data_IF_395347044788
#
_entry.id   IF_395347044788
#
_cell.length_a   1.000
_cell.length_b   1.000
_cell.length_c   1.000
_cell.angle_alpha   90.00
_cell.angle_beta   90.00
_cell.angle_gamma   90.00
#
_symmetry.space_group_name_H-M   'P 1'
#
loop_
_entity.id
_entity.type
_entity.pdbx_description
1 polymer ?
#
# COMPACT_ATOMS: atom_id res chain seq x y z
N UNK A 1 -15.89 -23.43 2.61
CA UNK A 1 -16.66 -23.22 1.34
C UNK A 1 -15.82 -22.74 0.60
N UNK A 2 -15.63 -21.61 0.25
CA UNK A 2 -15.34 -20.94 -0.85
C UNK A 2 -13.84 -21.75 -1.01
N UNK A 3 -12.47 -21.96 0.08
CA UNK A 3 -11.07 -22.46 -0.24
C UNK A 3 -11.47 -23.60 -1.10
N UNK A 4 -12.98 -24.55 -0.90
CA UNK A 4 -12.65 -25.72 -1.39
C UNK A 4 -13.17 -25.58 -2.78
N UNK A 5 -14.47 -25.11 -2.97
CA UNK A 5 -14.82 -25.27 -4.30
C UNK A 5 -13.91 -24.55 -5.39
N UNK A 6 -12.65 -23.39 -4.80
CA UNK A 6 -11.81 -23.19 -5.84
C UNK A 6 -10.72 -24.08 -5.90
N UNK A 7 -10.94 -24.94 -5.37
CA UNK A 7 -9.44 -26.31 -5.11
C UNK A 7 -10.60 -26.98 -5.68
N UNK A 8 -11.53 -27.58 -6.01
CA UNK A 8 -12.21 -28.57 -7.33
C UNK A 8 -12.66 -27.80 -8.58
N UNK A 9 -12.74 -26.55 -8.06
CA UNK A 9 -13.05 -25.86 -9.49
C UNK A 9 -14.78 -25.89 -9.97
N UNK A 10 -15.01 -25.69 -8.76
CA UNK A 10 -16.80 -25.72 -8.58
C UNK A 10 -17.70 -24.44 -8.73
N UNK A 11 -17.20 -23.52 -10.11
CA UNK A 11 -17.52 -21.82 -9.75
C UNK A 11 -19.03 -21.43 -9.53
N UNK A 12 -19.74 -22.29 -9.45
CA UNK A 12 -21.56 -22.32 -8.88
C UNK A 12 -21.21 -22.19 -7.38
N UNK A 13 -20.49 -23.51 -6.27
CA UNK A 13 -20.05 -23.37 -5.45
C UNK A 13 -19.17 -21.65 -5.16
N UNK A 14 -18.12 -21.57 -5.51
CA UNK A 14 -17.36 -20.83 -5.53
C UNK A 14 -18.19 -19.38 -5.47
N UNK A 15 -19.10 -19.10 -6.42
CA UNK A 15 -20.00 -17.90 -6.29
C UNK A 15 -20.93 -17.74 -5.28
N UNK A 16 -21.55 -18.71 -5.03
CA UNK A 16 -22.74 -19.05 -3.54
C UNK A 16 -21.49 -18.48 -2.33
N UNK A 17 -20.61 -19.49 -2.44
CA UNK A 17 -20.01 -19.07 -0.85
C UNK A 17 -19.04 -17.61 -0.86
N UNK A 18 -18.86 -16.92 -2.18
CA UNK A 18 -18.75 -15.76 -2.54
C UNK A 18 -20.00 -14.73 -1.86
N UNK A 19 -20.71 -14.54 -2.38
CA UNK A 19 -21.58 -14.13 -1.92
C UNK A 19 -22.32 -14.37 -0.24
N UNK A 20 -22.25 -15.38 -0.09
CA UNK A 20 -22.29 -15.35 1.85
C UNK A 20 -21.02 -14.70 2.22
N UNK A 21 -20.20 -14.93 2.04
CA UNK A 21 -18.61 -14.62 2.59
C UNK A 21 -19.36 -13.08 2.72
N UNK A 22 -19.61 -11.96 1.31
CA UNK A 22 -20.44 -10.62 1.36
C UNK A 22 -20.94 -10.34 1.85
N UNK A 23 -22.05 -11.26 2.15
CA UNK A 23 -23.72 -10.60 2.82
C UNK A 23 -23.04 -10.71 4.46
N UNK A 24 -21.99 -11.34 4.53
CA UNK A 24 -21.87 -11.79 6.11
C UNK A 24 -20.53 -10.36 6.68
N UNK A 25 -19.79 -9.62 5.70
CA UNK A 25 -19.37 -8.32 6.38
C UNK A 25 -20.36 -7.00 6.47
N UNK A 26 -19.69 -7.19 7.26
CA UNK A 26 -20.26 -5.23 8.12
C UNK A 26 -18.79 -4.57 8.95
N UNK A 27 -19.19 -3.04 9.14
CA UNK A 27 -18.64 -2.31 10.00
C UNK A 27 -17.36 -2.99 11.33
N UNK A 28 -18.04 -3.84 12.09
CA UNK A 28 -17.68 -4.50 13.12
C UNK A 28 -16.78 -5.33 13.13
N UNK A 29 -16.66 -6.64 11.57
CA UNK A 29 -16.00 -7.54 11.61
C UNK A 29 -14.92 -7.15 10.34
N UNK A 30 -15.24 -6.30 9.10
CA UNK A 30 -14.86 -5.82 8.29
C UNK A 30 -13.06 -6.14 8.20
N UNK A 31 -12.99 -5.53 9.42
CA UNK A 31 -11.06 -5.33 9.66
C UNK A 31 -10.71 -6.70 10.34
N UNK A 32 -10.54 -7.20 10.71
CA UNK A 32 -10.87 -8.45 10.88
C UNK A 32 -10.50 -9.68 9.92
N UNK A 33 -11.70 -9.63 9.36
CA UNK A 33 -11.45 -10.41 7.88
C UNK A 33 -10.48 -9.95 6.92
N UNK A 34 -9.71 -8.88 6.78
CA UNK A 34 -9.10 -8.01 5.86
C UNK A 34 -7.82 -8.62 6.54
N UNK A 35 -7.33 -9.27 7.75
CA UNK A 35 -6.26 -9.44 8.08
C UNK A 35 -6.42 -11.41 8.24
N UNK A 36 -7.79 -11.69 7.82
CA UNK A 36 -7.52 -12.96 7.83
C UNK A 36 -6.99 -13.80 6.59
N UNK A 37 -6.27 -15.40 6.52
CA UNK A 37 -5.65 -15.92 5.82
C UNK A 37 -6.31 -16.12 4.41
N UNK A 38 -7.69 -16.16 4.73
CA UNK A 38 -8.57 -16.12 3.36
C UNK A 38 -7.96 -14.60 2.20
N UNK A 39 -8.42 -13.91 3.14
CA UNK A 39 -7.89 -12.61 2.05
C UNK A 39 -6.56 -12.55 1.41
N UNK A 40 -5.17 -13.00 1.98
CA UNK A 40 -4.32 -13.54 1.65
C UNK A 40 -4.17 -13.56 0.19
N UNK A 41 -4.83 -15.51 0.50
CA UNK A 41 -4.76 -15.86 -1.07
C UNK A 41 -5.47 -16.30 -2.67
N UNK A 42 -6.90 -15.09 -2.14
CA UNK A 42 -7.61 -14.79 -2.83
C UNK A 42 -8.07 -13.23 -3.32
N UNK A 43 -7.80 -12.49 -4.40
CA UNK A 43 -7.25 -11.35 -4.51
C UNK A 43 -8.73 -10.82 -4.77
N UNK A 44 -9.65 -11.54 -5.21
CA UNK A 44 -11.07 -11.28 -5.74
C UNK A 44 -11.54 -11.11 -4.54
N UNK A 45 -11.74 -11.56 -3.03
CA UNK A 45 -11.86 -11.69 -1.49
C UNK A 45 -11.64 -10.06 -1.20
N UNK A 46 -9.99 -10.08 -1.54
CA UNK A 46 -9.44 -8.67 -0.73
C UNK A 46 -10.64 -8.08 -1.62
N UNK A 47 -10.50 -7.48 -2.82
CA UNK A 47 -11.12 -6.77 -3.53
C UNK A 47 -12.35 -5.95 -2.67
N UNK A 48 -13.31 -7.22 -2.97
CA UNK A 48 -14.58 -7.33 -2.00
C UNK A 48 -14.89 -6.51 -0.53
N UNK A 49 -13.66 -6.90 0.08
CA UNK A 49 -13.50 -6.70 1.28
C UNK A 49 -12.94 -5.63 1.42
N UNK A 50 -12.43 -5.12 0.64
CA UNK A 50 -11.69 -3.72 0.03
C UNK A 50 -13.38 -2.41 0.19
N UNK A 51 -13.91 -3.21 -1.02
CA UNK A 51 -15.05 -2.34 -1.30
C UNK A 51 -16.18 -1.99 -0.12
N UNK A 52 -16.74 -2.93 1.13
CA UNK A 52 -16.92 -3.48 2.03
C UNK A 52 -16.28 -2.28 2.85
N UNK A 53 -15.19 -2.64 3.45
CA UNK A 53 -14.57 -1.38 3.94
C UNK A 53 -14.49 -0.16 3.71
N UNK A 54 -14.54 0.71 2.42
CA UNK A 54 -14.72 1.86 1.69
C UNK A 54 -16.06 2.51 2.23
N UNK A 55 -17.40 1.20 2.13
CA UNK A 55 -18.32 1.47 2.36
C UNK A 55 -18.84 1.89 3.77
N UNK A 56 -18.22 1.13 4.23
CA UNK A 56 -18.44 1.43 5.91
C UNK A 56 -17.15 2.65 6.82
N UNK A 57 -16.54 3.21 5.68
CA UNK A 57 -15.09 3.94 6.32
C UNK A 57 -15.65 4.69 7.32
N UNK A 58 -16.81 5.50 7.48
CA UNK A 58 -16.94 6.49 7.96
C UNK A 58 -17.92 5.81 9.45
N UNK A 59 -17.63 4.45 9.63
CA UNK A 59 -18.39 3.41 10.76
C UNK A 59 -17.24 3.37 12.39
N UNK A 60 -17.78 3.81 13.42
CA UNK A 60 -16.86 4.18 14.68
C UNK A 60 -15.89 2.85 14.66
N UNK A 61 -16.75 1.45 14.32
CA UNK A 61 -15.90 0.39 14.35
C UNK A 61 -14.69 0.21 13.73
N UNK A 62 -14.52 1.02 12.09
CA UNK A 62 -13.12 0.85 11.22
C UNK A 62 -12.68 2.04 11.72
N UNK A 63 -13.32 3.61 12.22
CA UNK A 63 -12.21 4.15 12.48
C UNK A 63 -11.17 3.89 13.75
N UNK A 64 -12.29 3.41 14.90
CA UNK A 64 -11.42 2.51 16.28
C UNK A 64 -10.38 1.71 15.56
N UNK A 65 -10.62 0.96 14.63
CA UNK A 65 -9.72 -0.24 14.41
C UNK A 65 -8.74 -0.58 13.42
N UNK A 66 -8.94 1.17 12.72
CA UNK A 66 -7.58 1.15 11.75
C UNK A 66 -6.10 1.88 12.25
N UNK A 67 -6.35 2.20 13.29
CA UNK A 67 -5.19 2.69 13.81
C UNK A 67 -4.14 1.03 14.63
N UNK A 68 -4.78 -0.08 14.67
CA UNK A 68 -4.27 -1.14 15.16
C UNK A 68 -3.77 -2.16 13.84
N UNK A 69 -4.97 -1.82 12.73
CA UNK A 69 -4.43 -2.18 11.29
C UNK A 69 -3.17 -2.11 10.28
N UNK A 70 -2.87 -0.64 10.83
CA UNK A 70 -2.24 -0.08 10.46
C UNK A 70 -0.41 -0.27 11.31
N UNK A 71 -0.72 -0.38 12.47
CA UNK A 71 0.48 -1.03 13.13
C UNK A 71 0.97 -2.78 12.78
N UNK A 72 -0.17 -3.08 12.32
CA UNK A 72 -0.20 -4.79 11.96
C UNK A 72 0.57 -4.94 10.72
N UNK A 73 0.50 -3.73 9.95
CA UNK A 73 0.81 -3.37 8.88
C UNK A 73 2.56 -3.00 8.70
N UNK A 74 2.56 -2.52 9.63
CA UNK A 74 4.35 -1.47 9.73
C UNK A 74 5.48 -2.63 10.51
N UNK A 75 4.53 -3.77 11.38
CA UNK A 75 5.44 -4.52 11.67
C UNK A 75 5.44 -6.09 11.03
N UNK A 76 4.68 -6.02 9.71
CA UNK A 76 4.99 -6.77 8.98
C UNK A 76 4.29 -8.15 8.84
N UNK A 77 3.10 -8.03 9.93
CA UNK A 77 2.42 -9.32 10.22
C UNK A 77 1.32 -9.62 9.57
N UNK A 78 0.58 -8.75 8.12
CA UNK A 78 0.14 -8.91 7.36
C UNK A 78 1.13 -9.42 5.78
N UNK A 79 0.66 -10.37 5.18
CA UNK A 79 1.25 -10.69 3.95
C UNK A 79 0.80 -9.92 2.60
N UNK A 80 -0.59 -9.66 3.08
CA UNK A 80 -1.37 -8.00 1.87
C UNK A 80 -0.92 -7.42 2.35
N UNK A 81 -0.72 -6.93 3.45
CA UNK A 81 -0.30 -5.43 3.85
C UNK A 81 -0.20 -4.18 3.01
N UNK A 82 0.68 -4.38 1.67
CA UNK A 82 0.71 -3.11 0.75
C UNK A 82 -0.35 -3.24 -0.08
N UNK A 83 -1.22 -4.61 -0.33
CA UNK A 83 -2.25 -4.33 -1.41
C UNK A 83 -3.56 -3.66 -0.56
N UNK A 84 -3.86 -3.95 0.53
CA UNK A 84 -4.38 -3.18 1.30
C UNK A 84 -4.74 -1.76 1.80
N UNK A 85 -3.56 -1.35 1.47
CA UNK A 85 -3.07 -0.01 1.76
C UNK A 85 -3.28 0.73 0.48
N UNK A 86 -2.59 0.23 -0.70
CA UNK A 86 -2.54 0.50 -2.12
C UNK A 86 -4.29 0.61 -2.45
N UNK A 87 -5.36 -0.72 -2.23
CA UNK A 87 -6.60 -0.90 -1.78
C UNK A 87 -7.28 0.10 -1.66
N UNK A 88 -7.04 0.21 0.03
CA UNK A 88 -7.51 1.77 0.64
C UNK A 88 -7.70 3.10 -0.06
N UNK A 89 -5.67 3.13 -0.68
CA UNK A 89 -6.01 4.44 -1.30
C UNK A 89 -6.50 4.89 -2.53
N UNK A 90 -6.54 3.91 -3.19
CA UNK A 90 -7.34 3.64 -4.78
C UNK A 90 -8.85 3.94 -4.93
N UNK A 91 -9.51 3.98 -3.52
CA UNK A 91 -10.92 3.50 -3.71
C UNK A 91 -11.02 5.14 -3.09
N UNK A 92 -10.22 5.85 -1.77
CA UNK A 92 -10.49 7.57 -1.53
C UNK A 92 -9.87 7.83 -2.31
N UNK A 93 -9.16 7.78 -3.39
CA UNK A 93 -8.46 8.48 -4.93
C UNK A 93 -9.72 8.74 -5.58
N UNK A 94 -10.44 7.45 -5.70
CA UNK A 94 -12.12 7.56 -6.89
C UNK A 94 -13.15 8.28 -6.40
N UNK A 95 -12.90 8.60 -4.74
CA UNK A 95 -13.95 9.39 -4.50
C UNK A 95 -13.58 10.76 -4.18
N UNK A 96 -12.82 11.05 -3.98
CA UNK A 96 -12.13 12.54 -3.42
C UNK A 96 -11.10 13.14 -4.68
N UNK A 97 -10.52 12.67 -5.49
CA UNK A 97 -9.49 13.35 -6.90
C UNK A 97 -10.09 12.92 -8.23
N UNK A 98 -11.11 12.79 -8.06
CA UNK A 98 -11.72 13.26 -9.23
C UNK A 98 -12.10 14.94 -10.14
N UNK A 99 -11.54 15.50 -9.14
CA UNK A 99 -11.31 16.92 -9.68
C UNK A 99 -10.25 16.84 -10.25
N UNK A 100 -10.19 17.44 -11.68
CA UNK A 100 -9.11 17.55 -12.76
C UNK A 100 -7.83 17.86 -12.00
N UNK A 101 -6.60 17.60 -12.39
CA UNK A 101 -5.29 17.78 -12.03
C UNK A 101 -5.09 19.39 -12.38
N UNK A 102 -5.33 19.91 -12.22
CA UNK A 102 -4.57 21.14 -12.93
C UNK A 102 -2.68 20.51 -13.04
N UNK A 103 -2.04 20.68 -13.87
CA UNK A 103 -0.74 20.39 -13.83
C UNK A 103 -0.01 21.31 -13.11
N UNK A 104 0.26 20.34 -11.51
CA UNK A 104 1.70 20.85 -10.81
C UNK A 104 2.94 20.37 -11.31
N UNK A 105 3.36 21.28 -12.34
CA UNK A 105 4.82 21.69 -12.87
C UNK A 105 5.58 21.34 -12.05
N UNK A 106 5.88 20.68 -10.95
CA UNK A 106 7.25 20.36 -10.37
C UNK A 106 8.37 20.53 -10.86
N UNK A 107 8.71 22.08 -11.19
CA UNK A 107 9.90 22.55 -11.27
C UNK A 107 11.04 22.24 -10.59
N UNK A 108 11.43 20.68 -10.50
CA UNK A 108 12.60 20.24 -9.64
C UNK A 108 13.77 21.27 -10.22
N UNK A 109 13.74 22.47 -9.74
CA UNK A 109 15.26 23.15 -9.83
C UNK A 109 16.14 22.27 -9.53
N UNK A 110 17.02 21.82 -10.78
CA UNK A 110 17.96 21.26 -11.01
C UNK A 110 19.31 22.01 -9.65
N UNK A 111 19.42 21.37 -8.27
CA UNK A 111 20.53 21.95 -7.48
C UNK A 111 21.47 21.74 -8.65
N UNK A 112 22.84 22.29 -8.95
CA UNK A 112 23.66 22.53 -9.79
C UNK A 112 24.82 22.26 -8.78
N UNK A 113 24.58 20.94 -8.64
CA UNK A 113 25.70 20.10 -8.08
C UNK A 113 27.40 21.34 -8.46
N UNK A 114 27.31 22.52 -8.10
CA UNK A 114 29.50 22.84 -8.26
C UNK A 114 30.53 22.07 -7.91
N UNK A 115 30.88 21.44 -9.03
CA UNK A 115 31.72 20.61 -8.86
C UNK A 115 32.90 21.70 -8.03
N UNK A 116 33.43 21.30 -6.92
CA UNK A 116 34.62 21.85 -6.49
C UNK A 116 35.89 21.82 -7.79
N UNK A 117 36.44 22.64 -7.75
CA UNK A 117 37.93 23.00 -8.54
C UNK A 117 38.53 21.77 -8.33
N UNK A 118 39.66 21.68 -9.08
CA UNK A 118 40.62 20.54 -8.72
C UNK A 118 41.66 20.95 -8.03
N UNK A 119 42.04 20.22 -7.03
CA UNK A 119 43.39 20.66 -6.20
C UNK A 119 44.42 20.56 -6.87
N UNK A 120 45.10 21.89 -7.03
CA UNK A 120 46.06 22.42 -8.20
C UNK A 120 47.43 21.62 -6.93
N UNK A 121 47.81 20.65 -7.52
CA UNK A 121 49.02 19.73 -6.97
C UNK A 121 50.40 20.85 -6.74
N UNK A 122 50.50 20.64 -5.42
CA UNK A 122 51.97 21.75 -4.91
C UNK A 122 52.94 21.29 -5.58
N UNK A 123 53.71 21.38 -6.54
CA UNK A 123 54.68 21.16 -7.34
C UNK A 123 56.21 21.01 -6.13
N UNK A 124 57.07 19.98 -5.56
CA UNK A 124 58.06 19.83 -4.80
C UNK A 124 59.00 20.86 -5.34
N UNK A 125 59.75 21.88 -4.61
CA UNK A 125 60.67 22.77 -4.88
C UNK A 125 62.08 21.73 -3.93
N UNK A 126 62.55 21.30 -5.07
CA UNK A 126 64.19 21.30 -4.78
C UNK A 126 64.76 22.31 -4.70
N UNK A 127 65.89 22.10 -3.53
CA UNK A 127 66.97 23.29 -2.75
C UNK A 127 68.04 21.74 -2.50
N UNK A 128 69.03 21.68 -3.48
CA UNK A 128 70.07 20.91 -2.98
C UNK A 128 71.37 22.18 -2.62
N UNK A 129 72.11 22.14 -1.72
CA UNK A 129 73.33 22.89 -1.82
C UNK A 129 74.32 23.21 -0.93
N UNK A 130 75.14 22.00 -1.34
CA UNK A 130 76.52 21.71 -0.12
C UNK A 130 77.09 22.69 0.26
N UNK A 131 77.63 23.03 1.53
CA UNK A 131 79.04 23.55 2.05
C UNK A 131 79.13 22.67 3.63
#
# INVERSE_FOLDING_TARGET
MYRLASKIGLESLKRLAFDAIRAGLCGQNILRELTSSLTAKYPEILAMQLDVLHSNFASTFVEDGLPSLAKQISRGELLQGEQIILGICQRVRRDYYLAPEEPVSCEVEARTYTTPPPRMGVKKGNTRTFK
#
